data_IF_855706013661
#
_entry.id   IF_855706013661
#
_cell.length_a   1.000
_cell.length_b   1.000
_cell.length_c   1.000
_cell.angle_alpha   90.00
_cell.angle_beta   90.00
_cell.angle_gamma   90.00
#
_symmetry.space_group_name_H-M   'P 1'
#
loop_
_entity.id
_entity.type
_entity.pdbx_description
1 polymer ?
#
# COMPACT_ATOMS: atom_id res chain seq x y z
N UNK A 1 16.94 12.50 0.58
CA UNK A 1 17.42 13.23 -0.08
C UNK A 1 16.58 13.71 -0.74
N UNK A 2 16.77 14.79 -1.06
CA UNK A 2 15.31 15.29 -1.93
C UNK A 2 15.35 15.01 -3.22
N UNK A 3 14.08 14.53 -3.83
CA UNK A 3 13.78 14.41 -5.16
C UNK A 3 13.90 15.37 -6.64
N UNK A 4 15.16 15.14 -7.14
CA UNK A 4 15.17 15.94 -8.01
C UNK A 4 14.63 16.19 -9.11
N UNK A 5 13.56 15.44 -8.90
CA UNK A 5 12.07 14.72 -10.45
C UNK A 5 11.42 15.93 -9.99
N UNK A 6 10.99 16.39 -8.69
CA UNK A 6 9.82 17.03 -8.63
C UNK A 6 10.02 18.59 -8.94
N UNK A 7 10.93 19.00 -9.24
CA UNK A 7 11.00 20.42 -9.68
C UNK A 7 11.19 20.00 -11.35
N UNK A 8 11.97 19.55 -11.78
CA UNK A 8 11.77 19.08 -13.49
C UNK A 8 10.18 18.89 -13.87
N UNK A 9 9.66 18.42 -13.16
CA UNK A 9 8.17 17.91 -13.52
C UNK A 9 7.10 19.16 -13.49
N UNK A 10 7.60 19.94 -12.27
CA UNK A 10 7.07 21.21 -12.36
C UNK A 10 7.27 22.24 -13.25
N UNK A 11 8.80 22.22 -13.97
CA UNK A 11 8.99 22.85 -14.59
C UNK A 11 8.35 22.83 -16.02
N UNK A 12 8.25 21.20 -16.31
CA UNK A 12 7.27 20.84 -17.58
C UNK A 12 6.14 21.10 -17.21
N UNK A 13 4.83 20.88 -16.35
CA UNK A 13 3.52 21.79 -16.38
C UNK A 13 3.73 22.92 -16.14
N UNK A 14 4.96 23.82 -15.97
CA UNK A 14 4.58 25.24 -16.07
C UNK A 14 5.08 25.57 -17.61
N UNK A 15 5.07 25.01 -18.51
CA UNK A 15 5.42 24.94 -20.00
C UNK A 15 4.35 24.97 -20.74
N UNK A 16 3.37 24.44 -20.13
CA UNK A 16 2.02 23.96 -20.71
C UNK A 16 1.29 25.23 -20.61
N UNK A 17 1.51 25.98 -19.57
CA UNK A 17 0.89 26.95 -19.43
C UNK A 17 0.79 28.87 -20.42
N UNK A 18 2.29 28.49 -20.43
CA UNK A 18 2.37 29.98 -21.95
C UNK A 18 1.77 29.58 -22.75
N UNK A 19 1.35 30.73 -23.01
CA UNK A 19 0.43 31.66 -24.17
C UNK A 19 1.60 32.18 -24.99
N UNK A 20 1.56 32.22 -26.05
CA UNK A 20 3.07 32.08 -27.57
C UNK A 20 3.68 31.03 -27.34
N UNK A 21 4.00 30.13 -27.14
CA UNK A 21 4.55 28.74 -27.41
C UNK A 21 4.94 28.28 -28.72
N UNK A 22 5.74 27.96 -28.95
CA UNK A 22 6.29 27.45 -30.76
C UNK A 22 5.22 26.02 -31.04
N UNK A 23 4.77 26.04 -32.29
CA UNK A 23 3.86 24.40 -32.31
C UNK A 23 4.50 23.38 -31.96
N UNK A 24 5.77 23.31 -31.81
CA UNK A 24 7.00 21.67 -31.04
C UNK A 24 6.34 22.15 -29.56
N UNK A 25 6.46 22.71 -28.82
CA UNK A 25 6.54 22.65 -27.39
C UNK A 25 5.82 21.95 -26.52
N UNK A 26 4.30 21.50 -27.27
CA UNK A 26 3.76 20.35 -26.43
C UNK A 26 4.37 18.99 -26.65
N UNK A 27 4.91 18.64 -27.83
CA UNK A 27 6.05 17.68 -28.35
C UNK A 27 7.18 17.41 -27.28
N UNK A 28 7.75 18.37 -26.89
CA UNK A 28 8.42 18.31 -26.55
C UNK A 28 8.28 18.23 -24.54
N UNK A 29 7.45 18.96 -24.20
CA UNK A 29 6.45 18.67 -23.02
C UNK A 29 6.63 17.36 -22.71
N UNK A 30 5.89 16.72 -23.80
CA UNK A 30 5.93 15.33 -23.57
C UNK A 30 6.73 14.44 -23.22
N UNK A 31 7.68 14.77 -24.31
CA UNK A 31 9.01 14.11 -24.29
C UNK A 31 9.91 14.18 -22.71
N UNK A 32 9.53 15.53 -22.49
CA UNK A 32 10.32 15.84 -21.10
C UNK A 32 9.82 14.96 -19.62
N UNK A 33 8.16 15.28 -19.88
CA UNK A 33 7.56 14.66 -18.72
C UNK A 33 7.58 12.98 -18.84
N UNK A 34 7.51 12.16 -20.20
CA UNK A 34 7.96 10.86 -20.29
C UNK A 34 9.37 10.13 -19.52
N UNK A 35 10.03 11.38 -20.09
CA UNK A 35 11.82 11.11 -19.84
C UNK A 35 11.48 11.16 -18.18
N UNK A 36 11.52 12.01 -17.15
CA UNK A 36 11.11 11.82 -15.98
C UNK A 36 10.51 11.13 -15.20
N UNK A 37 8.96 10.68 -15.54
CA UNK A 37 8.47 9.88 -15.22
C UNK A 37 9.25 8.46 -15.35
N UNK A 38 10.03 7.91 -16.24
CA UNK A 38 11.58 6.97 -16.54
C UNK A 38 12.29 6.92 -15.48
N UNK A 39 12.56 8.35 -15.11
CA UNK A 39 13.64 8.71 -14.19
C UNK A 39 13.05 8.20 -12.51
N UNK A 40 12.11 8.60 -13.02
CA UNK A 40 11.34 8.05 -11.02
C UNK A 40 11.57 7.05 -10.98
N UNK A 41 10.54 6.23 -12.02
CA UNK A 41 10.57 5.11 -12.01
C UNK A 41 12.07 3.94 -11.60
N UNK A 42 13.26 4.54 -12.69
CA UNK A 42 14.74 3.89 -12.79
C UNK A 42 15.26 4.30 -11.34
N UNK A 43 15.36 5.73 -10.51
CA UNK A 43 15.25 5.69 -9.12
C UNK A 43 14.85 4.84 -8.22
N UNK A 44 12.98 4.44 -8.51
CA UNK A 44 12.61 4.19 -7.70
C UNK A 44 13.29 2.56 -7.58
N UNK A 45 13.35 1.83 -8.30
CA UNK A 45 13.62 0.65 -8.36
C UNK A 45 14.96 0.59 -8.08
N UNK A 46 16.27 1.17 -8.38
CA UNK A 46 17.46 1.37 -7.53
C UNK A 46 17.70 1.46 -6.17
N UNK A 47 16.58 2.10 -5.98
CA UNK A 47 16.51 2.54 -4.04
C UNK A 47 15.85 1.21 -3.75
N UNK A 48 14.94 0.54 -3.98
CA UNK A 48 14.37 -1.07 -3.91
C UNK A 48 15.54 -1.65 -3.71
N UNK A 49 16.49 -2.24 -5.05
CA UNK A 49 17.32 -2.95 -5.22
C UNK A 49 18.49 -2.73 -3.89
N UNK A 50 18.71 -1.44 -3.34
CA UNK A 50 19.43 -1.33 -2.82
C UNK A 50 19.29 -1.60 -1.46
N UNK A 51 17.68 -1.36 -0.91
CA UNK A 51 17.06 -1.70 0.45
C UNK A 51 17.31 -3.53 0.21
N UNK A 52 16.68 -3.74 -0.89
CA UNK A 52 17.02 -5.20 -0.82
C UNK A 52 18.69 -5.41 -0.51
N UNK A 53 19.48 -5.39 -1.28
CA UNK A 53 21.09 -5.50 -1.43
C UNK A 53 21.73 -5.57 0.13
N UNK A 54 20.97 -4.51 0.59
CA UNK A 54 21.55 -4.28 2.56
C UNK A 54 21.14 -4.95 3.39
N UNK A 55 19.80 -5.66 3.13
CA UNK A 55 18.85 -6.63 4.24
C UNK A 55 17.97 -5.61 5.44
N UNK A 56 17.94 -4.18 5.16
CA UNK A 56 17.43 -3.19 5.50
C UNK A 56 15.61 -3.52 5.30
N UNK A 57 15.25 -4.27 4.89
CA UNK A 57 13.68 -4.35 4.49
C UNK A 57 13.64 -5.09 5.94
N UNK A 58 12.32 -4.26 6.97
CA UNK A 58 11.84 -4.84 8.21
C UNK A 58 10.43 -5.02 7.59
N UNK A 59 9.69 -6.41 7.04
CA UNK A 59 8.54 -6.45 7.13
C UNK A 59 7.72 -5.89 8.46
N UNK A 60 6.35 -5.33 8.40
CA UNK A 60 5.08 -5.16 8.73
C UNK A 60 4.38 -5.99 8.44
N UNK A 61 4.25 -7.26 9.38
CA UNK A 61 3.23 -8.27 8.97
C UNK A 61 2.19 -8.24 10.00
N UNK A 62 1.25 -8.57 9.24
CA UNK A 62 -0.09 -8.61 10.32
C UNK A 62 -0.88 -9.46 9.54
N UNK A 63 -2.10 -9.70 10.36
CA UNK A 63 -3.11 -10.65 9.32
C UNK A 63 -4.10 -9.88 8.08
N UNK A 64 -3.80 -10.37 7.23
CA UNK A 64 -4.59 -9.84 5.96
C UNK A 64 -5.17 -10.50 4.92
N UNK A 65 -6.69 -9.95 4.98
CA UNK A 65 -7.07 -10.74 3.09
C UNK A 65 -6.84 -10.38 2.06
N UNK A 66 -6.50 -12.11 1.75
CA UNK A 66 -5.55 -11.77 0.08
C UNK A 66 -6.21 -10.73 -0.71
N UNK A 67 -7.34 -10.75 -0.92
CA UNK A 67 -8.78 -9.92 -1.78
C UNK A 67 -8.31 -8.54 -1.73
N UNK A 68 -8.21 -8.34 -0.63
CA UNK A 68 -7.66 -6.78 -0.24
C UNK A 68 -6.49 -6.52 -1.28
N UNK A 69 -5.31 -7.47 -1.08
CA UNK A 69 -4.42 -7.15 -1.74
C UNK A 69 -4.40 -7.34 -3.14
N UNK A 70 -4.51 -8.34 -3.71
CA UNK A 70 -5.26 -8.70 -5.19
C UNK A 70 -5.50 -7.36 -5.48
N UNK A 71 -6.76 -6.71 -5.00
CA UNK A 71 -7.67 -5.64 -5.47
C UNK A 71 -6.97 -4.18 -5.60
N UNK A 72 -5.50 -3.86 -4.61
CA UNK A 72 -4.40 -3.05 -4.51
C UNK A 72 -3.95 -3.26 -5.65
N UNK A 73 -3.19 -4.51 -6.05
CA UNK A 73 -2.57 -4.87 -6.94
C UNK A 73 -2.79 -4.51 -8.50
N UNK A 74 -4.77 -4.80 -8.82
CA UNK A 74 -4.96 -4.22 -9.59
C UNK A 74 -5.39 -3.13 -10.12
N UNK A 75 -5.76 -2.49 -8.89
CA UNK A 75 -5.71 -1.10 -9.02
C UNK A 75 -4.34 -0.25 -9.62
N UNK A 76 -4.00 -0.65 -9.38
CA UNK A 76 -2.36 -0.19 -9.62
C UNK A 76 -2.20 -0.61 -11.05
N UNK A 77 -2.43 -2.01 -11.46
CA UNK A 77 -2.49 -2.34 -12.83
C UNK A 77 -3.43 -1.60 -13.99
N UNK A 78 -4.75 -1.12 -13.31
CA UNK A 78 -5.91 -1.14 -14.63
C UNK A 78 -5.70 0.16 -14.92
N UNK A 79 -4.82 0.92 -15.08
CA UNK A 79 -4.05 2.47 -16.10
C UNK A 79 -3.60 1.30 -17.34
N UNK A 80 -2.65 0.47 -17.49
CA UNK A 80 -1.64 0.04 -18.11
C UNK A 80 -2.67 -1.05 -19.06
N UNK A 81 -3.17 -2.08 -18.02
CA UNK A 81 -4.76 -3.13 -18.47
C UNK A 81 -5.43 -2.34 -19.62
N UNK A 82 -6.16 -0.80 -18.79
CA UNK A 82 -7.39 -0.04 -20.07
C UNK A 82 -6.37 0.18 -21.54
N UNK A 83 -5.15 0.76 -21.21
CA UNK A 83 -4.27 1.69 -21.94
C UNK A 83 -3.79 0.36 -23.16
N UNK A 84 -3.89 -0.90 -23.13
CA UNK A 84 -3.51 -1.69 -23.54
C UNK A 84 -4.56 -2.91 -24.10
N UNK A 85 -5.79 -2.31 -23.74
CA UNK A 85 -7.34 -2.93 -23.96
C UNK A 85 -7.25 -4.88 -23.57
N UNK A 86 -6.45 -4.74 -22.75
CA UNK A 86 -6.33 -5.91 -22.42
C UNK A 86 -6.98 -6.52 -20.83
N UNK A 87 -7.87 -7.87 -20.72
CA UNK A 87 -8.70 -8.33 -19.86
C UNK A 87 -8.34 -9.03 -18.62
N UNK A 88 -8.41 -8.53 -17.29
CA UNK A 88 -7.78 -8.94 -16.28
C UNK A 88 -8.83 -9.98 -15.87
N UNK A 89 -8.63 -11.28 -15.76
CA UNK A 89 -10.15 -12.94 -15.51
C UNK A 89 -8.93 -12.68 -13.74
N UNK A 90 -9.76 -12.92 -12.77
CA UNK A 90 -9.36 -12.97 -11.52
C UNK A 90 -10.28 -14.35 -11.25
N UNK A 91 -9.36 -15.73 -10.87
CA UNK A 91 -10.47 -16.80 -10.18
C UNK A 91 -10.05 -16.86 -8.60
N UNK A 92 -10.60 -16.29 -7.75
CA UNK A 92 -10.50 -16.01 -6.33
C UNK A 92 -11.81 -17.27 -6.00
N UNK A 93 -10.86 -18.00 -4.76
CA UNK A 93 -11.52 -19.05 -3.80
C UNK A 93 -12.77 -18.31 -3.24
N UNK A 94 -13.97 -19.32 -2.95
CA UNK A 94 -15.16 -18.45 -2.47
C UNK A 94 -14.82 -18.15 -1.01
N UNK A 95 -13.78 -19.13 -0.33
CA UNK A 95 -13.03 -18.55 1.30
C UNK A 95 -12.32 -17.57 1.43
N UNK A 96 -12.92 -15.80 2.35
CA UNK A 96 -11.58 -15.80 2.17
C UNK A 96 -10.66 -16.45 2.79
N UNK A 97 -9.53 -15.90 2.57
CA UNK A 97 -8.27 -16.70 2.88
C UNK A 97 -7.13 -15.46 3.45
N UNK A 98 -7.19 -15.85 4.64
CA UNK A 98 -6.47 -14.95 5.77
C UNK A 98 -5.11 -14.92 5.66
N UNK A 99 -3.44 -14.33 5.26
CA UNK A 99 -2.53 -14.46 5.27
C UNK A 99 -1.79 -13.43 6.18
N UNK A 100 -0.62 -14.43 6.95
CA UNK A 100 0.40 -13.01 7.62
C UNK A 100 0.99 -12.65 7.00
N UNK A 101 1.14 -10.96 6.56
CA UNK A 101 2.38 -10.37 5.45
C UNK A 101 2.60 -8.76 5.76
N UNK A 102 2.68 -8.61 5.39
CA UNK A 102 3.26 -7.26 4.79
C UNK A 102 2.62 -6.96 3.54
N UNK A 103 0.69 -5.71 3.97
CA UNK A 103 0.44 -5.70 2.96
C UNK A 103 0.79 -4.38 1.42
N UNK A 104 1.73 -3.82 1.87
CA UNK A 104 2.31 -3.10 0.65
C UNK A 104 3.48 -4.23 -0.02
N UNK A 105 4.08 -4.94 0.59
CA UNK A 105 4.79 -5.29 0.04
C UNK A 105 4.27 -6.88 -0.87
N UNK A 106 3.47 -6.97 -0.01
CA UNK A 106 3.04 -8.02 -1.09
C UNK A 106 1.85 -7.23 -2.06
N UNK A 107 1.37 -6.18 -1.99
CA UNK A 107 0.88 -5.64 -3.28
C UNK A 107 1.35 -5.02 -4.31
N UNK A 108 2.90 -4.61 -3.76
CA UNK A 108 3.76 -4.57 -4.90
C UNK A 108 4.31 -5.89 -5.45
N UNK A 109 4.54 -7.04 -4.99
CA UNK A 109 4.69 -8.44 -5.67
C UNK A 109 3.55 -8.37 -6.80
N UNK A 110 2.77 -8.55 -6.12
CA UNK A 110 1.50 -8.99 -7.32
C UNK A 110 1.52 -8.27 -8.28
N UNK A 111 1.53 -6.56 -8.03
CA UNK A 111 1.33 -5.43 -9.21
C UNK A 111 2.67 -5.92 -10.28
N UNK A 112 4.20 -6.08 -9.76
CA UNK A 112 5.05 -6.20 -10.41
C UNK A 112 4.78 -7.26 -11.64
N UNK A 113 4.34 -8.52 -10.75
CA UNK A 113 3.84 -9.75 -12.14
C UNK A 113 2.84 -9.27 -12.69
N UNK A 114 1.76 -8.61 -12.74
CA UNK A 114 0.41 -8.21 -13.28
C UNK A 114 0.96 -7.23 -14.03
N UNK A 115 1.66 -6.25 -13.86
CA UNK A 115 2.63 -5.09 -14.87
C UNK A 115 3.40 -6.01 -16.00
N UNK A 116 4.15 -6.74 -15.47
CA UNK A 116 4.94 -8.15 -16.21
C UNK A 116 4.21 -8.38 -17.48
N UNK A 117 3.10 -8.78 -16.66
CA UNK A 117 2.14 -10.05 -17.64
C UNK A 117 1.54 -9.07 -18.79
N UNK A 118 1.15 -7.80 -18.27
CA UNK A 118 0.24 -6.41 -19.38
C UNK A 118 1.36 -6.02 -19.98
N UNK A 119 2.69 -6.04 -19.46
CA UNK A 119 3.69 -5.64 -21.19
C UNK A 119 3.95 -6.58 -21.75
N UNK A 120 4.15 -7.79 -21.61
CA UNK A 120 4.31 -9.03 -22.32
C UNK A 120 3.62 -9.63 -22.88
N UNK A 121 2.75 -9.36 -22.80
CA UNK A 121 0.94 -9.46 -23.57
C UNK A 121 1.17 -8.51 -24.82
N UNK A 122 0.42 -9.52 -25.57
CA UNK A 122 -0.36 -8.41 -26.92
C UNK A 122 -1.86 -7.62 -25.87
N UNK A 123 -1.66 -6.58 -27.16
CA UNK A 123 -2.70 -5.78 -26.82
C UNK A 123 -4.19 -6.70 -26.83
N UNK A 124 -5.44 -6.63 -26.49
CA UNK A 124 -6.09 -7.18 -26.30
C UNK A 124 -6.09 -8.56 -25.78
N UNK A 125 -4.83 -8.84 -25.32
CA UNK A 125 -4.73 -10.13 -24.48
C UNK A 125 -5.72 -10.75 -22.98
N UNK A 126 -5.90 -11.84 -22.29
CA UNK A 126 -6.53 -11.72 -21.46
C UNK A 126 -5.17 -12.43 -20.23
N UNK A 127 -5.05 -11.66 -19.12
CA UNK A 127 -4.30 -12.07 -18.34
C UNK A 127 -5.15 -12.55 -17.39
N UNK A 128 -4.83 -14.08 -16.60
CA UNK A 128 -5.95 -14.71 -15.69
C UNK A 128 -4.86 -14.78 -13.95
N UNK A 129 -5.62 -14.58 -13.24
CA UNK A 129 -4.57 -14.43 -11.77
C UNK A 129 -5.80 -15.54 -11.36
N UNK A 130 -5.57 -16.64 -11.22
CA UNK A 130 -5.67 -17.65 -9.76
C UNK A 130 -5.63 -17.86 -8.60
N UNK A 131 -6.21 -18.13 -7.51
CA UNK A 131 -5.77 -18.75 -6.24
C UNK A 131 -6.36 -20.09 -6.15
N UNK A 132 -5.22 -20.51 -5.58
CA UNK A 132 -5.79 -22.26 -5.09
C UNK A 132 -5.24 -21.63 -3.48
N UNK A 133 -5.72 -22.73 -2.99
CA UNK A 133 -5.85 -22.74 -1.26
C UNK A 133 -5.44 -24.68 -1.35
N UNK A 134 -4.00 -25.34 -0.33
CA UNK A 134 -4.07 -26.13 -0.62
C UNK A 134 -3.94 -26.55 1.24
N UNK A 135 -4.66 -27.33 1.30
CA UNK A 135 -4.34 -27.78 2.99
C UNK A 135 -3.45 -29.11 3.05
N UNK A 136 -2.16 -28.71 3.48
CA UNK A 136 -1.36 -30.04 3.83
C UNK A 136 -1.87 -30.86 4.98
N UNK A 137 -1.96 -32.14 4.75
CA UNK A 137 -2.10 -33.25 5.79
C UNK A 137 -1.75 -33.31 7.44
N UNK A 138 -0.64 -31.73 7.32
CA UNK A 138 -0.28 -31.45 8.89
C UNK A 138 -0.53 -30.11 9.15
N UNK A 139 -1.92 -29.43 8.73
CA UNK A 139 -2.52 -28.82 9.26
C UNK A 139 -1.60 -27.30 8.93
N UNK A 140 -0.87 -27.05 8.04
CA UNK A 140 -0.15 -25.84 7.59
C UNK A 140 -0.64 -25.68 6.03
N UNK A 141 -1.54 -25.16 5.92
CA UNK A 141 -2.15 -24.29 4.69
C UNK A 141 -0.93 -23.57 3.56
N UNK A 142 -1.18 -23.95 2.30
CA UNK A 142 -0.40 -23.29 1.45
C UNK A 142 -1.30 -22.55 0.89
N UNK A 143 -0.88 -21.09 0.56
CA UNK A 143 -1.57 -20.29 -0.58
C UNK A 143 -0.67 -20.43 -1.95
N UNK A 144 -1.38 -20.64 -2.68
CA UNK A 144 -0.70 -20.92 -4.34
C UNK A 144 -1.54 -19.80 -5.58
N UNK A 145 -0.58 -18.71 -5.38
CA UNK A 145 -1.40 -17.83 -6.21
C UNK A 145 -0.69 -17.81 -7.58
N UNK A 146 -1.67 -17.93 -8.76
CA UNK A 146 -0.86 -18.23 -10.39
C UNK A 146 -1.00 -16.92 -11.14
N UNK A 147 -0.52 -16.33 -12.11
CA UNK A 147 -0.59 -15.15 -12.65
C UNK A 147 -0.41 -16.05 -13.85
N UNK A 148 -1.12 -15.96 -14.89
CA UNK A 148 -0.92 -16.65 -16.12
C UNK A 148 -1.36 -15.20 -17.20
N UNK A 149 -0.36 -15.11 -18.81
CA UNK A 149 -0.35 -14.30 -19.43
C UNK A 149 -0.14 -15.50 -21.04
N UNK A 150 -0.80 -14.49 -21.98
CA UNK A 150 -0.26 -14.74 -23.52
C UNK A 150 0.42 -14.61 -24.20
N UNK A 151 1.10 -13.95 -23.29
CA UNK A 151 2.61 -13.28 -24.22
C UNK A 151 3.77 -13.75 -24.69
N UNK A 152 4.81 -12.93 -25.10
CA UNK A 152 5.97 -13.70 -25.81
C UNK A 152 6.47 -14.92 -24.91
N UNK A 153 6.12 -14.99 -24.22
CA UNK A 153 6.85 -16.24 -23.44
C UNK A 153 8.50 -15.82 -22.93
N UNK A 154 8.69 -17.07 -22.17
CA UNK A 154 10.27 -17.27 -21.61
C UNK A 154 11.29 -18.33 -22.70
N UNK A 155 12.62 -17.36 -23.08
CA UNK A 155 13.01 -18.49 -23.40
C UNK A 155 13.97 -19.72 -22.70
N UNK A 156 14.16 -20.77 -22.89
CA UNK A 156 14.55 -21.65 -21.81
C UNK A 156 16.10 -21.64 -21.23
N UNK A 157 17.15 -20.49 -21.84
CA UNK A 157 18.51 -20.31 -21.51
C UNK A 157 18.33 -19.10 -20.30
N UNK A 158 16.96 -18.25 -20.24
CA UNK A 158 16.56 -16.97 -19.63
C UNK A 158 15.80 -17.65 -18.29
N UNK A 159 15.08 -18.36 -18.49
CA UNK A 159 14.39 -18.86 -17.26
C UNK A 159 14.67 -19.33 -15.91
N UNK A 160 16.18 -20.02 -16.15
CA UNK A 160 16.59 -20.32 -14.41
C UNK A 160 16.80 -19.39 -13.73
N UNK A 161 17.81 -18.05 -14.24
CA UNK A 161 18.30 -16.67 -14.61
C UNK A 161 17.20 -15.41 -14.01
N UNK A 162 15.74 -15.72 -14.36
CA UNK A 162 14.61 -14.70 -14.84
C UNK A 162 14.98 -13.60 -13.48
N UNK A 163 14.78 -14.41 -12.35
CA UNK A 163 14.99 -13.21 -11.46
C UNK A 163 16.22 -12.92 -10.35
N UNK A 164 17.66 -13.34 -11.26
CA UNK A 164 18.23 -12.68 -10.89
C UNK A 164 18.72 -10.89 -11.14
N UNK A 165 19.41 -10.06 -10.75
CA UNK A 165 19.27 -8.63 -10.90
C UNK A 165 19.75 -8.50 -12.10
N UNK A 166 19.19 -7.27 -12.86
CA UNK A 166 19.84 -7.02 -14.12
C UNK A 166 19.47 -8.02 -15.25
N UNK A 167 18.89 -9.08 -15.48
CA UNK A 167 18.59 -9.87 -16.53
C UNK A 167 17.23 -9.62 -17.13
N UNK A 168 17.58 -9.61 -18.51
CA UNK A 168 16.18 -9.09 -19.51
C UNK A 168 16.63 -10.32 -20.69
N UNK A 169 15.32 -9.98 -20.92
CA UNK A 169 15.07 -11.73 -21.90
C UNK A 169 15.60 -10.42 -23.17
N UNK A 170 16.02 -11.31 -24.49
CA UNK A 170 16.25 -10.78 -25.50
C UNK A 170 16.06 -9.58 -26.25
N UNK A 171 16.27 -8.40 -26.55
CA UNK A 171 16.48 -7.09 -27.07
C UNK A 171 15.48 -7.40 -28.45
N UNK A 172 14.24 -7.73 -28.47
CA UNK A 172 13.55 -7.86 -29.94
C UNK A 172 13.38 -6.30 -30.00
N UNK A 173 14.13 -5.99 -31.30
CA UNK A 173 14.05 -4.48 -31.81
C UNK A 173 12.63 -3.65 -32.00
N UNK A 174 11.98 -4.56 -31.59
CA UNK A 174 10.57 -3.65 -31.27
C UNK A 174 9.94 -3.13 -30.25
N UNK A 175 10.38 -3.30 -29.20
CA UNK A 175 9.70 -2.50 -27.70
C UNK A 175 11.22 -1.89 -26.82
N UNK A 176 10.83 -0.72 -27.18
CA UNK A 176 12.29 0.09 -26.57
C UNK A 176 11.53 0.43 -25.02
N UNK A 177 10.75 -0.42 -24.24
CA UNK A 177 10.29 0.00 -23.10
C UNK A 177 10.89 -1.25 -22.21
N UNK A 178 12.37 -1.31 -22.21
CA UNK A 178 12.87 -2.47 -21.30
C UNK A 178 13.51 -1.08 -19.62
N UNK A 179 12.66 -1.98 -18.54
CA UNK A 179 12.78 -1.84 -17.55
C UNK A 179 14.57 -2.24 -16.57
N UNK A 180 14.81 -1.92 -15.32
CA UNK A 180 16.24 -1.96 -15.51
C UNK A 180 16.32 -4.07 -15.02
N UNK A 181 15.30 -4.85 -15.16
CA UNK A 181 15.22 -6.19 -14.88
C UNK A 181 15.60 -6.03 -12.98
N UNK A 182 14.97 -5.33 -12.43
CA UNK A 182 15.10 -5.65 -11.14
C UNK A 182 13.84 -6.07 -10.34
N UNK A 183 12.45 -5.63 -11.13
CA UNK A 183 11.12 -6.37 -10.19
C UNK A 183 11.03 -7.57 -9.96
N UNK A 184 11.70 -8.99 -11.05
CA UNK A 184 11.68 -10.14 -10.17
C UNK A 184 12.26 -10.31 -9.41
N UNK A 185 13.43 -9.78 -9.19
CA UNK A 185 14.22 -10.18 -8.15
C UNK A 185 13.82 -9.38 -7.03
N UNK A 186 12.75 -8.10 -7.02
CA UNK A 186 12.37 -7.86 -6.14
C UNK A 186 10.99 -8.73 -5.20
N UNK A 187 10.41 -9.22 -6.63
CA UNK A 187 9.55 -10.44 -6.11
C UNK A 187 10.10 -11.68 -5.70
N UNK A 188 11.09 -12.07 -5.75
CA UNK A 188 11.44 -13.00 -5.30
C UNK A 188 12.12 -12.84 -4.09
N UNK A 189 12.60 -11.78 -3.82
CA UNK A 189 13.25 -11.13 -2.10
C UNK A 189 12.21 -11.13 -0.94
N UNK A 190 11.06 -10.67 -1.61
CA UNK A 190 9.82 -10.10 -0.82
C UNK A 190 9.42 -11.11 -0.41
N UNK A 191 9.14 -12.22 -1.35
CA UNK A 191 8.09 -13.75 -1.18
C UNK A 191 8.86 -14.46 -0.52
N UNK A 192 9.83 -14.17 -0.50
CA UNK A 192 11.20 -15.08 0.34
C UNK A 192 11.24 -14.83 2.34
N UNK A 193 11.29 -13.21 2.01
CA UNK A 193 11.00 -12.28 3.34
C UNK A 193 9.17 -12.97 4.03
N UNK A 194 8.43 -13.15 3.48
CA UNK A 194 6.94 -13.91 3.62
C UNK A 194 7.27 -14.99 3.92
N UNK A 195 8.46 -15.73 3.94
CA UNK A 195 8.40 -17.27 4.35
C UNK A 195 8.31 -17.94 2.88
N UNK A 196 7.89 -17.48 1.27
CA UNK A 196 6.75 -17.98 0.75
C UNK A 196 8.40 -18.34 -0.47
N UNK A 197 7.75 -18.96 -1.29
CA UNK A 197 8.27 -19.50 -2.75
C UNK A 197 7.87 -18.90 -3.90
N UNK A 198 8.59 -18.97 -5.08
CA UNK A 198 8.29 -17.81 -5.90
C UNK A 198 8.75 -18.73 -7.18
N UNK A 199 8.02 -19.24 -8.19
CA UNK A 199 8.64 -19.66 -9.83
C UNK A 199 7.61 -18.93 -11.06
N UNK A 200 8.80 -19.27 -11.71
CA UNK A 200 8.67 -19.05 -13.23
C UNK A 200 8.41 -20.64 -14.28
N UNK A 201 7.31 -20.25 -15.38
CA UNK A 201 7.23 -21.58 -15.76
C UNK A 201 6.76 -21.02 -17.70
N UNK A 202 7.44 -21.44 -18.33
CA UNK A 202 6.73 -21.00 -20.19
C UNK A 202 7.26 -22.17 -20.98
N UNK A 203 6.72 -22.13 -21.83
CA UNK A 203 6.60 -23.64 -22.40
C UNK A 203 7.64 -23.08 -23.59
N UNK A 204 8.03 -22.09 -23.47
CA UNK A 204 9.35 -21.40 -24.72
C UNK A 204 8.16 -20.26 -25.37
N UNK A 205 9.01 -19.50 -26.73
CA UNK A 205 8.48 -18.19 -26.74
C UNK A 205 7.52 -18.36 -27.97
N UNK A 206 6.25 -17.31 -27.52
CA UNK A 206 4.88 -17.52 -28.14
C UNK A 206 3.61 -18.23 -27.59
N UNK A 207 4.30 -18.98 -26.49
CA UNK A 207 3.36 -20.01 -25.55
C UNK A 207 2.98 -19.00 -23.96
N UNK A 208 3.46 -17.43 -23.93
CA UNK A 208 2.96 -16.90 -22.61
C UNK A 208 3.43 -17.57 -21.49
N UNK A 209 3.65 -17.15 -20.48
CA UNK A 209 3.95 -17.43 -19.09
C UNK A 209 3.55 -17.62 -18.39
N UNK A 210 3.49 -18.19 -17.00
CA UNK A 210 3.37 -18.29 -15.61
C UNK A 210 3.88 -18.34 -14.66
N UNK A 211 3.59 -17.65 -13.82
CA UNK A 211 4.06 -16.83 -12.17
C UNK A 211 3.25 -17.69 -11.53
N UNK A 212 4.12 -18.26 -10.40
CA UNK A 212 3.62 -19.26 -9.06
C UNK A 212 4.44 -18.76 -7.90
N UNK A 213 3.56 -17.83 -6.95
CA UNK A 213 3.68 -17.63 -5.38
C UNK A 213 3.15 -18.40 -4.31
N UNK A 214 3.85 -19.01 -3.69
CA UNK A 214 3.75 -19.74 -2.58
C UNK A 214 3.88 -18.86 -1.60
N UNK A 215 2.88 -18.88 -0.83
CA UNK A 215 3.55 -18.21 1.04
C UNK A 215 2.30 -19.40 1.77
N UNK A 216 3.47 -18.92 3.00
CA UNK A 216 2.28 -19.83 4.17
C UNK A 216 1.23 -19.77 4.28
N UNK A 217 -0.08 -19.87 4.18
CA UNK A 217 -1.08 -19.62 4.99
C UNK A 217 -1.29 -20.18 6.54
N UNK A 218 -1.46 -19.09 6.79
CA UNK A 218 -1.52 -19.60 8.92
C UNK A 218 -2.85 -19.44 8.96
N UNK A 219 -3.74 -19.53 7.98
CA UNK A 219 -4.92 -20.25 8.70
C UNK A 219 -5.14 -21.83 9.73
N UNK A 220 -5.03 -21.37 11.00
CA UNK A 220 -5.30 -22.29 11.80
C UNK A 220 -7.25 -21.81 11.70
N UNK A 221 -7.28 -23.07 11.08
CA UNK A 221 -8.77 -23.10 11.44
C UNK A 221 -9.35 -23.04 12.75
N UNK A 222 -9.89 -21.94 13.08
CA UNK A 222 -11.11 -21.75 14.34
C UNK A 222 -12.30 -21.74 14.03
N UNK A 223 -12.53 -23.37 13.07
CA UNK A 223 -14.20 -23.55 13.49
C UNK A 223 -15.08 -23.53 14.83
N UNK A 224 -15.33 -22.61 15.11
CA UNK A 224 -16.06 -22.72 16.66
C UNK A 224 -16.57 -21.82 17.35
N UNK A 225 -17.07 -20.67 16.57
CA UNK A 225 -18.36 -19.65 16.91
C UNK A 225 -19.21 -19.21 15.80
N UNK A 226 -20.49 -19.77 15.77
CA UNK A 226 -21.03 -19.05 15.07
C UNK A 226 -21.55 -17.44 15.35
N UNK A 227 -20.85 -16.55 14.83
CA UNK A 227 -21.31 -15.23 14.33
C UNK A 227 -21.52 -15.13 13.21
N UNK A 228 -22.96 -15.54 12.51
CA UNK A 228 -23.82 -15.10 11.96
C UNK A 228 -23.55 -13.80 10.90
N UNK A 229 -23.45 -13.18 10.20
CA UNK A 229 -23.00 -11.78 9.46
C UNK A 229 -23.92 -10.68 9.98
N UNK A 230 -23.54 -10.34 11.35
CA UNK A 230 -24.70 -9.19 11.73
C UNK A 230 -24.31 -8.00 10.91
N UNK A 231 -25.20 -7.66 10.04
CA UNK A 231 -25.65 -6.67 9.61
C UNK A 231 -25.36 -5.77 10.69
N UNK A 232 -24.20 -4.75 10.06
CA UNK A 232 -23.23 -3.55 10.97
C UNK A 232 -24.38 -3.00 11.72
N UNK A 233 -24.35 -3.30 13.41
CA UNK A 233 -24.76 -2.62 14.31
C UNK A 233 -24.65 -1.16 14.03
N UNK A 234 -25.86 -0.11 13.82
CA UNK A 234 -25.45 1.31 13.34
C UNK A 234 -24.41 1.80 14.45
N UNK A 235 -22.99 2.24 14.08
CA UNK A 235 -21.95 2.18 15.06
C UNK A 235 -22.78 3.75 16.00
N UNK A 236 -23.11 4.05 16.95
CA UNK A 236 -23.67 5.44 17.60
C UNK A 236 -22.24 6.43 16.84
N UNK A 237 -22.56 7.60 16.56
CA UNK A 237 -22.19 8.76 16.32
C UNK A 237 -21.22 8.84 17.25
N UNK A 238 -19.90 8.92 17.40
CA UNK A 238 -18.21 8.86 17.95
C UNK A 238 -18.43 10.50 18.06
N UNK A 239 -17.68 11.17 19.47
CA UNK A 239 -17.03 12.36 18.88
C UNK A 239 -15.65 12.22 19.10
N UNK A 240 -15.33 12.79 17.54
CA UNK A 240 -14.44 12.65 17.58
C UNK A 240 -13.58 14.42 17.09
N UNK A 241 -12.23 14.39 17.92
CA UNK A 241 -11.58 15.70 17.98
C UNK A 241 -10.44 15.49 16.80
N UNK A 242 -9.82 15.74 16.09
CA UNK A 242 -8.92 15.76 14.75
C UNK A 242 -7.97 17.49 15.34
N UNK A 243 -6.71 16.81 15.42
CA UNK A 243 -5.54 18.00 15.75
C UNK A 243 -4.70 17.87 14.75
N UNK A 244 -4.55 18.89 13.59
CA UNK A 244 -3.75 19.08 12.51
C UNK A 244 -3.34 19.95 11.87
N UNK A 245 -2.20 20.75 11.38
CA UNK A 245 -1.64 21.96 11.33
C UNK A 245 -2.17 22.17 9.32
N UNK A 246 -1.93 21.03 8.78
CA UNK A 246 -2.35 21.19 7.34
C UNK A 246 -3.79 20.97 7.33
N UNK A 247 -4.48 22.11 6.65
CA UNK A 247 -5.89 22.32 6.58
C UNK A 247 -6.45 21.56 5.98
N UNK A 248 -5.91 20.73 4.79
CA UNK A 248 -6.54 20.25 3.52
C UNK A 248 -6.91 18.82 4.22
N UNK A 249 -5.60 18.46 4.89
CA UNK A 249 -5.14 17.17 5.38
C UNK A 249 -6.80 16.96 6.48
N UNK A 250 -6.42 18.25 7.49
CA UNK A 250 -7.65 18.05 8.70
C UNK A 250 -8.70 17.89 7.98
N UNK A 251 -9.35 18.62 7.05
CA UNK A 251 -10.39 18.72 6.73
C UNK A 251 -10.96 17.46 5.81
N UNK A 252 -9.65 17.23 5.16
CA UNK A 252 -10.11 15.63 3.95
C UNK A 252 -10.62 14.74 5.16
N UNK A 253 -10.09 14.36 6.69
CA UNK A 253 -10.35 13.41 7.89
C UNK A 253 -11.10 13.80 8.19
N UNK A 254 -11.78 15.27 8.65
CA UNK A 254 -13.27 15.21 9.36
C UNK A 254 -14.26 14.77 8.30
N UNK A 255 -13.96 15.56 6.86
CA UNK A 255 -15.64 15.04 6.05
C UNK A 255 -15.39 13.85 6.14
N UNK A 256 -14.08 13.08 5.97
CA UNK A 256 -14.37 11.46 5.95
C UNK A 256 -14.88 10.98 7.00
N UNK A 257 -14.57 11.00 8.40
CA UNK A 257 -15.13 11.01 9.82
C UNK A 257 -16.58 11.06 9.60
N UNK A 258 -16.85 12.03 9.11
CA UNK A 258 -18.83 13.03 9.55
C UNK A 258 -19.08 11.83 8.26
N UNK A 259 -18.69 11.95 7.14
CA UNK A 259 -19.52 10.88 6.04
C UNK A 259 -19.62 9.03 6.68
N UNK A 260 -19.08 8.64 7.83
CA UNK A 260 -19.28 7.44 8.84
C UNK A 260 -20.15 7.86 9.91
N UNK A 261 -20.70 8.91 9.54
CA UNK A 261 -21.62 9.34 10.99
C UNK A 261 -21.59 9.77 12.30
N UNK A 262 -20.15 9.77 12.08
CA UNK A 262 -19.44 10.38 13.31
C UNK A 262 -19.61 12.42 13.90
N UNK A 263 -19.57 12.64 15.01
CA UNK A 263 -19.51 13.86 15.11
C UNK A 263 -18.09 14.41 15.18
N UNK A 264 -17.53 15.31 14.58
CA UNK A 264 -16.10 15.66 13.98
C UNK A 264 -15.86 17.00 14.52
N UNK A 265 -14.84 17.02 15.63
CA UNK A 265 -13.96 18.80 15.39
C UNK A 265 -13.16 18.99 14.97
N UNK A 266 -12.56 20.09 14.88
CA UNK A 266 -10.63 20.16 13.56
C UNK A 266 -10.45 21.49 14.79
N UNK A 267 -9.15 20.92 14.91
CA UNK A 267 -8.04 22.12 15.51
C UNK A 267 -7.14 22.09 14.91
N UNK A 268 -6.34 23.01 14.46
CA UNK A 268 -5.61 22.82 13.54
C UNK A 268 -3.85 23.63 14.22
N UNK A 269 -3.94 23.29 15.63
CA UNK A 269 -2.45 23.25 16.68
C UNK A 269 -2.72 22.66 17.95
N UNK A 270 -1.99 22.30 18.81
CA UNK A 270 -1.72 21.83 19.63
C UNK A 270 -2.75 22.57 20.99
N UNK A 271 -2.30 23.81 21.42
CA UNK A 271 -2.90 24.79 22.00
C UNK A 271 -4.33 24.81 21.86
N UNK A 272 -5.17 24.95 20.61
CA UNK A 272 -6.14 25.39 20.02
C UNK A 272 -6.84 23.45 20.56
N UNK A 273 -6.61 22.22 20.27
CA UNK A 273 -6.86 21.20 19.92
C UNK A 273 -6.63 20.71 21.75
N UNK A 274 -5.76 21.16 22.34
CA UNK A 274 -6.18 20.77 23.61
C UNK A 274 -6.85 21.78 24.89
N UNK A 275 -6.84 22.86 23.95
CA UNK A 275 -7.93 23.86 24.78
C UNK A 275 -9.45 23.36 24.47
N UNK A 276 -10.05 22.46 23.20
CA UNK A 276 -11.12 21.91 23.15
C UNK A 276 -11.50 20.97 23.67
N UNK A 277 -10.47 19.93 23.98
CA UNK A 277 -10.24 18.92 24.65
C UNK A 277 -10.46 19.21 26.16
N UNK A 278 -10.19 20.04 26.64
CA UNK A 278 -10.75 20.49 28.05
C UNK A 278 -12.22 21.19 28.17
N UNK A 279 -12.64 21.59 27.22
CA UNK A 279 -14.07 22.00 26.90
C UNK A 279 -15.21 20.91 27.08
N UNK A 280 -14.80 19.99 26.59
CA UNK A 280 -15.99 19.07 25.75
C UNK A 280 -15.28 17.63 25.90
N UNK A 281 -16.23 16.64 26.20
CA UNK A 281 -16.12 15.34 26.02
C UNK A 281 -16.10 14.46 24.57
N UNK A 282 -14.98 14.00 24.48
CA UNK A 282 -14.49 13.10 22.82
C UNK A 282 -14.32 11.64 23.17
N UNK A 283 -14.66 10.72 22.62
CA UNK A 283 -14.40 9.84 22.89
C UNK A 283 -13.52 9.34 22.09
N UNK A 284 -12.57 10.37 20.83
CA UNK A 284 -11.33 9.65 20.35
C UNK A 284 -10.70 10.84 20.13
N UNK A 285 -9.75 11.38 20.09
CA UNK A 285 -8.85 12.42 19.52
C UNK A 285 -7.55 12.07 18.56
N UNK A 286 -7.47 12.23 17.37
CA UNK A 286 -6.33 11.96 16.90
C UNK A 286 -5.64 13.24 16.09
N UNK A 287 -4.56 13.29 16.40
CA UNK A 287 -3.62 14.23 16.83
C UNK A 287 -2.14 14.21 16.12
N UNK A 288 -1.71 14.79 15.43
CA UNK A 288 -0.59 15.01 14.61
C UNK A 288 0.65 15.25 15.72
N UNK A 289 1.75 14.57 15.97
CA UNK A 289 3.08 14.72 16.53
C UNK A 289 3.66 15.76 16.03
N UNK A 290 3.54 16.54 15.04
CA UNK A 290 5.02 17.49 14.44
C UNK A 290 3.77 18.96 14.39
N UNK A 291 2.82 19.18 15.38
CA UNK A 291 2.43 20.44 15.35
C UNK A 291 3.23 21.29 15.64
N UNK A 292 2.43 22.63 15.39
CA UNK A 292 3.03 23.72 15.69
C UNK A 292 2.60 24.58 17.17
N UNK A 293 3.67 25.66 17.94
CA UNK A 293 3.88 25.90 19.13
C UNK A 293 4.29 24.31 20.27
N UNK A 294 2.58 23.83 20.95
CA UNK A 294 3.05 22.66 21.25
C UNK A 294 2.93 21.34 20.51
N UNK A 295 3.97 20.14 20.97
CA UNK A 295 3.75 19.33 20.03
C UNK A 295 2.92 18.36 20.60
N UNK A 296 2.38 17.02 19.77
CA UNK A 296 1.26 16.40 19.80
C UNK A 296 1.47 15.40 21.36
N UNK A 297 2.71 15.06 21.42
CA UNK A 297 3.59 14.05 23.18
C UNK A 297 3.29 15.53 24.09
N UNK A 298 3.16 16.62 23.78
CA UNK A 298 2.56 17.48 25.08
C UNK A 298 0.98 17.38 25.27
N UNK A 299 0.26 17.35 24.31
CA UNK A 299 -1.07 17.15 24.03
C UNK A 299 -1.45 16.07 24.60
N UNK A 300 -0.54 15.01 24.74
CA UNK A 300 -0.97 13.35 24.76
C UNK A 300 -0.47 13.34 26.42
N UNK A 301 0.20 14.63 26.60
CA UNK A 301 1.09 14.31 28.47
C UNK A 301 0.07 15.13 29.21
N UNK A 302 -0.71 15.95 28.58
CA UNK A 302 -1.69 16.92 29.45
C UNK A 302 -2.85 15.96 29.08
N UNK A 303 -3.32 15.48 28.24
CA UNK A 303 -4.57 14.64 28.67
C UNK A 303 -4.66 14.23 29.00
N UNK A 304 -3.53 12.88 29.56
CA UNK A 304 -3.51 12.20 30.09
C UNK A 304 -3.58 12.29 31.72
N UNK A 305 -2.81 13.44 31.62
CA UNK A 305 -2.51 14.09 33.24
C UNK A 305 -4.27 14.39 33.89
N UNK A 306 -5.31 14.95 32.75
CA UNK A 306 -6.68 15.60 33.41
C UNK A 306 -7.25 13.80 34.00
N UNK A 307 -7.43 13.57 32.96
CA UNK A 307 -8.49 12.17 32.13
C UNK A 307 -7.88 10.42 32.80
N UNK A 308 -6.70 10.67 33.44
CA UNK A 308 -5.88 8.99 33.68
C UNK A 308 -6.23 7.95 31.87
N UNK A 309 -5.75 7.01 32.55
CA UNK A 309 -6.23 5.79 31.36
C UNK A 309 -7.57 5.39 30.50
N UNK A 310 -8.27 5.94 31.80
CA UNK A 310 -9.86 5.85 31.07
C UNK A 310 -10.68 7.12 30.37
N UNK A 311 -9.80 7.76 29.71
CA UNK A 311 -9.91 9.00 28.75
C UNK A 311 -10.34 8.73 27.06
N UNK A 312 -10.39 9.52 26.55
CA UNK A 312 -10.55 8.90 24.94
C UNK A 312 -9.32 8.29 24.60
N UNK A 313 -9.38 7.67 23.20
CA UNK A 313 -8.62 7.23 22.35
C UNK A 313 -7.74 8.33 22.34
N UNK A 314 -6.50 7.99 22.35
CA UNK A 314 -5.54 8.97 21.60
C UNK A 314 -4.75 8.41 20.74
N UNK A 315 -4.96 8.70 19.25
CA UNK A 315 -4.24 8.43 18.72
C UNK A 315 -3.04 9.27 17.86
N UNK A 316 -1.85 8.87 17.71
CA UNK A 316 -1.31 10.25 17.33
C UNK A 316 -0.91 9.71 15.90
N UNK A 317 -0.93 10.51 15.18
CA UNK A 317 -0.32 10.94 13.49
C UNK A 317 0.78 11.30 13.31
N UNK A 318 2.13 10.49 12.57
CA UNK A 318 3.34 10.81 12.12
C UNK A 318 3.63 10.89 10.71
N UNK A 319 4.52 11.23 10.29
CA UNK A 319 5.11 11.23 9.47
C UNK A 319 6.30 10.41 8.92
N UNK A 320 6.78 9.70 9.89
CA UNK A 320 7.72 8.93 11.01
C UNK A 320 7.18 7.62 11.43
N UNK A 321 8.00 6.59 10.66
CA UNK A 321 7.25 5.63 11.69
C UNK A 321 8.36 4.43 12.06
N UNK A 322 9.51 5.16 12.53
CA UNK A 322 10.54 4.41 13.49
C UNK A 322 9.71 4.11 14.42
N UNK A 323 10.85 2.55 15.19
CA UNK A 323 10.16 1.94 16.36
C UNK A 323 10.34 3.05 17.54
N UNK A 324 11.40 3.77 17.59
CA UNK A 324 11.30 4.57 18.91
C UNK A 324 10.24 5.58 18.84
N UNK A 325 9.60 6.56 17.59
CA UNK A 325 8.73 6.90 17.77
C UNK A 325 7.37 6.31 18.17
N UNK A 326 7.04 5.09 18.27
CA UNK A 326 5.86 4.26 18.75
C UNK A 326 6.03 4.18 19.95
N UNK A 327 7.55 4.07 20.55
CA UNK A 327 7.77 3.85 21.66
C UNK A 327 7.60 4.96 22.46
N UNK A 328 8.33 6.53 21.84
CA UNK A 328 7.77 7.75 22.61
C UNK A 328 6.07 8.13 22.76
N UNK A 329 5.53 7.67 21.68
CA UNK A 329 4.14 7.87 21.76
C UNK A 329 3.16 7.53 22.50
N UNK A 330 4.12 6.64 22.67
CA UNK A 330 3.15 5.25 23.80
C UNK A 330 3.39 5.74 25.52
N UNK A 331 4.84 6.14 25.95
CA UNK A 331 5.13 6.97 26.38
C UNK A 331 5.00 8.06 26.99
N UNK A 332 4.56 9.01 26.06
CA UNK A 332 3.70 9.85 25.86
C UNK A 332 2.32 10.33 26.56
N UNK A 333 1.68 8.93 26.10
CA UNK A 333 0.27 8.75 26.77
C UNK A 333 -0.46 8.53 25.21
N UNK A 334 -0.28 8.23 24.31
CA UNK A 334 -0.86 7.68 23.07
C UNK A 334 -1.19 6.41 23.44
N UNK A 335 -2.37 5.83 23.19
CA UNK A 335 -3.01 4.33 22.80
C UNK A 335 -2.42 3.71 21.35
N UNK A 336 -2.39 4.22 20.48
CA UNK A 336 -1.88 4.09 19.32
C UNK A 336 -0.85 5.25 18.93
N UNK A 337 -0.29 4.50 17.13
CA UNK A 337 0.37 5.65 16.35
C UNK A 337 0.35 5.11 15.23
N UNK A 338 -0.52 5.77 14.82
CA UNK A 338 -0.58 5.63 12.79
C UNK A 338 0.21 6.42 11.87
N UNK A 339 0.71 6.00 11.01
CA UNK A 339 1.97 6.33 9.94
C UNK A 339 0.77 6.88 8.65
N UNK A 340 1.12 8.19 8.80
CA UNK A 340 0.65 8.77 7.23
C UNK A 340 1.58 8.07 5.97
N UNK A 341 0.64 7.66 5.06
CA UNK A 341 -0.45 8.34 4.82
C UNK A 341 -1.96 7.04 5.59
N UNK A 342 -2.77 7.98 6.20
CA UNK A 342 -3.78 7.41 7.56
C UNK A 342 -4.31 5.74 6.12
N UNK A 343 -4.13 4.55 6.72
CA UNK A 343 -5.23 3.76 6.94
C UNK A 343 -6.50 3.81 6.99
N UNK A 344 -7.42 4.44 6.09
CA UNK A 344 -8.83 5.02 6.95
C UNK A 344 -9.63 3.42 7.21
N UNK A 345 -9.84 2.25 7.07
CA UNK A 345 -9.79 1.30 7.89
C UNK A 345 -9.65 1.44 8.71
N UNK A 346 -8.67 1.02 9.33
CA UNK A 346 -7.45 0.92 10.44
C UNK A 346 -8.21 1.60 11.48
N UNK A 347 -8.23 2.91 10.71
CA UNK A 347 -8.61 4.03 11.47
C UNK A 347 -10.01 3.97 12.06
N UNK A 348 -10.88 3.49 11.29
CA UNK A 348 -12.38 3.13 11.87
C UNK A 348 -12.54 1.74 12.33
N UNK A 349 -11.44 1.21 12.28
CA UNK A 349 -11.87 -0.49 12.97
C UNK A 349 -11.38 0.05 14.68
N UNK A 350 -10.28 0.69 14.45
CA UNK A 350 -9.52 1.08 15.94
C UNK A 350 -10.55 2.16 16.39
N UNK A 351 -11.61 3.30 16.17
CA UNK A 351 -12.34 3.76 16.55
C UNK A 351 -13.26 3.16 16.91
N UNK A 352 -13.90 1.96 16.10
CA UNK A 352 -14.91 0.69 16.80
C UNK A 352 -14.69 0.00 18.10
N UNK A 353 -13.39 -0.70 17.74
CA UNK A 353 -12.79 -1.41 18.61
C UNK A 353 -12.56 -0.73 19.83
N UNK A 354 -12.34 0.42 20.22
CA UNK A 354 -12.04 1.36 21.31
C UNK A 354 -13.65 1.41 21.82
N UNK A 355 -14.65 0.18 23.02
CA UNK A 355 -15.51 0.37 24.09
C UNK A 355 -15.28 1.01 25.00
N UNK A 356 -15.22 2.03 25.40
CA UNK A 356 -15.25 2.48 26.65
C UNK A 356 -15.71 1.47 27.79
N UNK A 357 -15.00 0.59 28.64
CA UNK A 357 -15.96 -0.40 29.29
C UNK A 357 -16.60 0.31 30.39
N UNK A 358 -17.79 0.21 30.37
CA UNK A 358 -18.91 0.87 31.25
C UNK A 358 -18.32 0.28 33.00
#
# INVERSE_FOLDING_TARGET
MRNPLAPISMAATLLEGIADAHPDLPKLHTVIQRQTEQMASLLDDLLDAARISSGRIVLKKKPILLSEIIERATEASQPNLQKRKQTLRLDMPAVDTMLEGDPVRLAQVFSNLLLNASKFSPDHSVISLAVKTRDDEHGDGQLSVVISDQGVGIPADVLPGIFDLFVQGPRSLARSEGGLGIGLSVVRSLVQMHGGTVAAHSDGEGRGSSFTVILPNTASTTSGNDVTPNSHGVSSARRILVIEDNVDANQTLVDFLSLQGHVVRAAYDGLSGLAMAKAEIYDAIICDIGLPGIDGFAVAREMRALSGIAGPLLVALTGYGQPEDRKRAIEAGFDELMVKPINVQSLLSLIAEYVTTE
#
